data_IF_616909184158
#
_entry.id   IF_616909184158
#
_cell.length_a   1.000
_cell.length_b   1.000
_cell.length_c   1.000
_cell.angle_alpha   90.00
_cell.angle_beta   90.00
_cell.angle_gamma   90.00
#
_symmetry.space_group_name_H-M   'P 1'
#
loop_
_entity.id
_entity.type
_entity.pdbx_description
1 polymer ?
#
# COMPACT_ATOMS: atom_id res chain seq x y z
N UNK A 1 -27.81 -9.65 -7.36
CA UNK A 1 -27.45 -8.66 -6.70
C UNK A 1 -26.68 -8.56 -6.61
N UNK A 2 -25.00 -8.32 -6.79
CA UNK A 2 -23.98 -8.31 -5.72
C UNK A 2 -24.22 -7.82 -4.34
N UNK A 3 -24.54 -8.28 -3.03
CA UNK A 3 -24.85 -7.56 -1.93
C UNK A 3 -23.65 -6.26 -1.97
N UNK A 4 -24.83 -5.21 -1.15
CA UNK A 4 -24.10 -3.98 -0.72
C UNK A 4 -22.85 -3.93 -0.16
N UNK A 5 -21.40 -3.70 -0.30
CA UNK A 5 -20.51 -3.62 0.39
C UNK A 5 -21.00 -3.52 1.53
N UNK A 6 -20.67 -4.07 3.17
CA UNK A 6 -20.26 -3.58 4.34
C UNK A 6 -19.29 -2.57 3.85
N UNK A 7 -19.54 -1.65 4.75
CA UNK A 7 -18.51 0.01 4.25
C UNK A 7 -17.86 0.39 5.77
N UNK A 8 -16.95 0.32 5.88
CA UNK A 8 -16.32 1.32 7.05
C UNK A 8 -15.53 2.69 6.29
N UNK A 9 -16.01 3.71 7.18
CA UNK A 9 -15.46 5.29 6.44
C UNK A 9 -15.11 5.34 5.26
N UNK A 10 -16.75 4.70 4.17
CA UNK A 10 -16.67 4.43 2.57
C UNK A 10 -15.56 3.80 1.90
N UNK A 11 -14.66 2.95 2.71
CA UNK A 11 -13.96 1.52 2.32
C UNK A 11 -15.11 0.25 2.26
N UNK A 12 -14.71 -0.26 1.25
CA UNK A 12 -15.52 -1.59 1.53
C UNK A 12 -14.41 -2.93 2.07
N UNK A 13 -15.08 -3.61 2.91
CA UNK A 13 -14.57 -4.49 3.78
C UNK A 13 -14.98 -5.97 3.69
N UNK A 14 -15.78 -6.23 2.75
CA UNK A 14 -15.93 -7.54 2.52
C UNK A 14 -14.81 -7.84 0.69
N UNK A 15 -14.99 -9.54 1.08
CA UNK A 15 -14.30 -9.89 -0.49
C UNK A 15 -14.93 -9.15 -1.63
N UNK A 16 -14.11 -8.78 -2.59
CA UNK A 16 -14.58 -8.30 -3.93
C UNK A 16 -14.94 -9.79 -4.84
N UNK A 17 -14.61 -10.87 -4.11
CA UNK A 17 -14.76 -12.08 -4.77
C UNK A 17 -16.10 -12.68 -4.92
N UNK A 18 -16.12 -13.68 -5.53
CA UNK A 18 -17.39 -14.12 -5.60
C UNK A 18 -18.15 -15.14 -4.54
N UNK A 19 -19.14 -15.06 -3.85
CA UNK A 19 -19.44 -16.05 -2.69
C UNK A 19 -18.93 -17.56 -2.81
N UNK A 20 -18.31 -18.25 -2.08
CA UNK A 20 -17.61 -19.56 -2.26
C UNK A 20 -18.91 -20.36 -2.99
N UNK A 21 -20.26 -20.33 -2.62
CA UNK A 21 -21.12 -21.50 -3.51
C UNK A 21 -20.74 -21.06 -5.37
N UNK A 22 -20.96 -19.45 -5.32
CA UNK A 22 -20.78 -19.54 -7.04
C UNK A 22 -19.15 -19.45 -7.27
N UNK A 23 -18.31 -19.30 -6.28
CA UNK A 23 -16.79 -19.64 -7.09
C UNK A 23 -16.56 -21.16 -7.08
N UNK A 24 -17.31 -22.10 -5.96
CA UNK A 24 -16.80 -23.20 -6.06
C UNK A 24 -17.90 -23.74 -8.03
N UNK A 25 -18.51 -23.19 -7.84
CA UNK A 25 -19.60 -23.40 -9.41
C UNK A 25 -18.51 -23.42 -10.53
N UNK A 26 -17.90 -22.00 -10.58
CA UNK A 26 -17.38 -21.29 -11.45
C UNK A 26 -16.04 -22.59 -11.92
N UNK A 27 -15.33 -22.65 -10.62
CA UNK A 27 -14.51 -23.26 -10.33
C UNK A 27 -14.68 -24.90 -11.21
N UNK A 28 -15.42 -25.55 -10.64
CA UNK A 28 -15.70 -27.21 -11.24
C UNK A 28 -15.81 -26.78 -12.56
N UNK A 29 -16.68 -25.46 -12.97
CA UNK A 29 -17.06 -25.86 -14.24
C UNK A 29 -15.86 -25.63 -15.42
N UNK A 30 -14.80 -24.34 -14.86
CA UNK A 30 -13.72 -23.96 -15.84
C UNK A 30 -12.42 -24.76 -15.54
N UNK A 31 -12.61 -25.24 -14.55
CA UNK A 31 -11.21 -25.91 -13.63
C UNK A 31 -11.62 -27.41 -13.33
N UNK A 32 -12.02 -28.43 -13.88
CA UNK A 32 -12.65 -29.79 -12.57
C UNK A 32 -11.29 -30.19 -12.36
N UNK A 33 -10.63 -30.34 -13.14
CA UNK A 33 -9.39 -31.01 -12.35
C UNK A 33 -8.57 -30.22 -11.30
N UNK A 34 -8.64 -28.97 -11.04
CA UNK A 34 -8.42 -28.18 -9.88
C UNK A 34 -9.15 -28.23 -8.68
N UNK A 35 -10.39 -28.80 -9.31
CA UNK A 35 -11.46 -28.80 -8.57
C UNK A 35 -11.55 -29.71 -7.67
N UNK A 36 -11.27 -31.13 -8.02
CA UNK A 36 -11.11 -32.48 -7.56
C UNK A 36 -10.15 -32.14 -6.67
N UNK A 37 -9.12 -31.56 -6.68
CA UNK A 37 -7.76 -31.89 -5.94
C UNK A 37 -7.73 -30.80 -4.92
N UNK A 38 -8.37 -29.97 -4.78
CA UNK A 38 -8.33 -28.58 -3.96
C UNK A 38 -9.31 -29.45 -2.67
N UNK A 39 -8.85 -28.94 -1.45
CA UNK A 39 -8.96 -28.99 -0.33
C UNK A 39 -10.56 -28.28 0.30
N UNK A 40 -11.70 -28.00 0.11
CA UNK A 40 -12.80 -27.30 0.52
C UNK A 40 -13.16 -27.50 2.04
N UNK A 41 -12.50 -28.95 2.57
CA UNK A 41 -12.49 -28.90 4.08
C UNK A 41 -11.91 -27.74 4.71
N UNK A 42 -10.57 -27.27 4.40
CA UNK A 42 -9.80 -26.35 5.50
C UNK A 42 -10.51 -25.05 5.17
N UNK A 43 -10.79 -24.32 6.34
CA UNK A 43 -10.97 -23.05 6.43
C UNK A 43 -9.81 -21.96 5.86
N UNK A 44 -9.97 -21.24 4.66
CA UNK A 44 -9.14 -20.89 4.42
C UNK A 44 -8.96 -19.41 5.59
N UNK A 45 -7.39 -19.31 5.86
CA UNK A 45 -6.45 -18.03 6.85
C UNK A 45 -6.34 -17.37 6.03
N UNK A 46 -6.96 -16.59 5.34
CA UNK A 46 -6.40 -15.32 4.19
C UNK A 46 -7.25 -13.84 5.25
N UNK A 47 -6.91 -12.95 4.49
CA UNK A 47 -6.88 -11.44 5.20
C UNK A 47 -8.27 -11.23 3.81
N UNK A 48 -8.92 -10.65 3.95
CA UNK A 48 -10.23 -9.76 3.47
C UNK A 48 -8.88 -8.50 2.46
N UNK A 49 -8.63 -8.52 1.19
CA UNK A 49 -8.10 -7.14 0.78
C UNK A 49 -9.57 -6.51 1.11
N UNK A 50 -9.50 -5.29 1.86
CA UNK A 50 -10.02 -4.02 1.67
C UNK A 50 -10.74 -3.09 0.33
N UNK A 51 -11.25 -2.25 -0.01
CA UNK A 51 -11.08 -0.94 -0.60
C UNK A 51 -11.03 -1.49 -2.25
N UNK A 52 -11.26 -3.05 -2.55
CA UNK A 52 -11.11 -3.27 -3.70
C UNK A 52 -12.51 -2.97 -4.44
N UNK A 53 -14.13 -3.03 -4.31
CA UNK A 53 -15.03 -2.05 -4.80
C UNK A 53 -14.81 -0.82 -4.70
N UNK A 54 -14.53 -0.16 -3.35
CA UNK A 54 -14.73 1.17 -3.35
C UNK A 54 -13.34 1.66 -2.19
N UNK A 55 -12.93 2.75 -2.23
CA UNK A 55 -12.02 3.50 -1.29
C UNK A 55 -12.72 4.50 -1.17
N UNK A 56 -12.25 4.84 0.12
CA UNK A 56 -12.17 6.65 0.43
C UNK A 56 -11.06 6.43 -0.08
N UNK A 57 -10.92 8.53 -0.29
CA UNK A 57 -9.36 8.64 -1.12
C UNK A 57 -9.46 9.96 -1.77
N UNK A 58 -8.38 10.63 -1.54
CA UNK A 58 -8.47 11.74 -1.99
C UNK A 58 -8.62 12.61 -3.34
N UNK A 59 -9.34 13.55 -4.25
CA UNK A 59 -8.92 13.34 -5.51
C UNK A 59 -7.69 13.28 -5.70
N UNK A 60 -7.24 13.36 -6.57
CA UNK A 60 -5.69 13.99 -7.32
C UNK A 60 -5.96 14.94 -7.70
N UNK A 61 -5.22 16.23 -7.24
CA UNK A 61 -5.50 17.73 -7.58
C UNK A 61 -3.94 18.00 -7.02
N UNK A 62 -3.30 19.04 -8.02
CA UNK A 62 -2.18 20.14 -7.07
C UNK A 62 -2.07 20.05 -6.14
N UNK A 63 -1.30 19.48 -5.07
CA UNK A 63 -0.77 19.45 -3.51
C UNK A 63 -1.67 20.18 -3.02
N UNK A 64 -2.33 19.86 -1.97
CA UNK A 64 -3.16 20.50 -1.13
C UNK A 64 -4.80 20.72 -1.17
N UNK A 65 -5.05 20.78 -2.91
CA UNK A 65 -6.48 21.15 -2.97
C UNK A 65 -7.51 19.76 -3.29
N UNK A 66 -6.47 18.88 -2.81
CA UNK A 66 -7.49 17.57 -2.91
C UNK A 66 -8.69 17.65 -2.25
N UNK A 67 -9.62 17.36 -2.48
CA UNK A 67 -10.91 16.99 -2.11
C UNK A 67 -11.68 15.47 -1.92
N UNK A 68 -11.85 15.19 -1.00
CA UNK A 68 -12.17 13.30 -0.04
C UNK A 68 -13.14 12.72 -1.38
N UNK A 69 -12.69 12.24 -2.02
CA UNK A 69 -13.71 11.05 -2.35
C UNK A 69 -14.35 9.88 -3.02
N UNK A 70 -14.57 9.06 -3.50
CA UNK A 70 -14.62 7.51 -3.38
C UNK A 70 -14.00 6.97 -4.66
N UNK A 71 -12.65 6.51 -4.65
CA UNK A 71 -11.99 5.44 -5.76
C UNK A 71 -12.83 4.35 -5.91
N UNK A 72 -12.99 3.52 -7.30
CA UNK A 72 -13.57 2.41 -7.48
C UNK A 72 -12.30 1.43 -8.43
N UNK A 73 -11.24 2.06 -8.14
CA UNK A 73 -10.39 1.33 -8.85
C UNK A 73 -8.95 1.39 -8.66
N UNK A 74 -8.83 0.89 -7.34
CA UNK A 74 -7.73 0.75 -6.52
C UNK A 74 -7.08 -0.40 -6.50
N UNK A 75 -6.05 -0.41 -7.38
CA UNK A 75 -5.30 -1.61 -7.17
C UNK A 75 -4.29 -1.83 -6.13
N UNK A 76 -4.27 -2.75 -5.15
CA UNK A 76 -3.04 -3.39 -4.29
C UNK A 76 -1.91 -4.10 -4.58
N UNK A 77 -0.93 -3.10 -4.43
CA UNK A 77 0.23 -3.32 -4.62
C UNK A 77 1.51 -3.71 -3.42
N UNK A 78 1.49 -3.33 -2.44
CA UNK A 78 2.51 -3.48 -1.57
C UNK A 78 1.85 -4.36 -0.18
N UNK A 79 2.85 -4.59 0.72
CA UNK A 79 2.27 -5.32 1.87
C UNK A 79 3.31 -5.20 3.17
N UNK A 80 3.05 -4.42 4.25
CA UNK A 80 4.14 -4.52 5.73
C UNK A 80 2.92 -4.95 6.75
N UNK A 81 4.12 -5.53 7.35
CA UNK A 81 3.68 -5.86 9.12
C UNK A 81 4.46 -4.99 10.14
N UNK A 82 3.41 -4.45 11.19
CA UNK A 82 3.84 -3.37 11.94
C UNK A 82 4.03 -3.68 13.00
N UNK A 83 4.61 -4.41 13.80
CA UNK A 83 5.17 -4.80 14.85
C UNK A 83 3.80 -6.10 15.32
N UNK A 84 3.46 -6.52 15.07
CA UNK A 84 2.59 -7.82 14.60
C UNK A 84 0.67 -7.53 15.21
N UNK A 85 0.91 -5.88 14.97
CA UNK A 85 -0.39 -5.31 15.29
C UNK A 85 -0.94 -4.75 14.41
N UNK A 86 -0.34 -3.92 13.26
CA UNK A 86 -0.92 -3.73 11.78
C UNK A 86 -0.51 -4.33 10.82
N UNK A 87 -1.31 -4.90 10.02
CA UNK A 87 -1.18 -5.59 8.58
C UNK A 87 -1.25 -3.90 7.62
N UNK A 88 -0.46 -3.39 6.89
CA UNK A 88 -0.68 -2.38 6.23
C UNK A 88 -1.00 -3.10 4.25
N UNK A 89 -1.93 -2.47 3.78
CA UNK A 89 -1.61 -3.22 2.22
C UNK A 89 -2.01 -1.58 1.79
N UNK A 90 -0.61 -1.18 0.66
CA UNK A 90 -0.27 -0.38 -0.51
C UNK A 90 -1.63 -0.20 -1.30
N UNK A 91 -1.98 0.90 -2.05
CA UNK A 91 -2.98 0.69 -3.27
C UNK A 91 -2.93 2.33 -3.79
N UNK A 92 -2.85 1.80 -5.48
CA UNK A 92 -3.03 3.28 -6.04
C UNK A 92 -4.33 3.27 -7.37
N UNK A 93 -4.92 4.36 -7.80
CA UNK A 93 -6.13 4.19 -8.17
C UNK A 93 -5.69 3.80 -9.66
N UNK A 94 -5.71 3.31 -10.76
CA UNK A 94 -5.37 3.22 -12.12
C UNK A 94 -5.87 3.71 -12.92
N UNK A 95 -6.99 4.85 -12.70
CA UNK A 95 -7.29 5.72 -13.82
C UNK A 95 -6.03 6.92 -13.25
N UNK A 96 -5.71 6.86 -12.04
CA UNK A 96 -5.01 8.27 -11.52
C UNK A 96 -5.38 9.30 -11.25
N UNK A 97 -6.93 9.17 -10.96
CA UNK A 97 -7.98 10.37 -9.91
C UNK A 97 -7.85 10.32 -9.05
N UNK A 98 -7.58 9.68 -8.66
CA UNK A 98 -7.67 9.69 -6.90
C UNK A 98 -5.92 9.13 -6.45
N UNK A 99 -5.03 9.68 -4.84
CA UNK A 99 -4.14 9.76 -4.52
C UNK A 99 -4.27 8.24 -4.24
N UNK A 100 -3.38 7.64 -4.26
CA UNK A 100 -2.64 6.24 -3.38
C UNK A 100 -3.33 6.09 -1.50
N UNK A 101 -3.39 5.17 -1.50
CA UNK A 101 -3.07 5.02 0.10
C UNK A 101 -3.39 3.72 0.73
N UNK A 102 -3.23 3.37 1.84
CA UNK A 102 -2.84 2.47 2.57
C UNK A 102 -4.01 2.13 3.08
N UNK A 103 -4.27 0.73 3.39
CA UNK A 103 -5.42 -0.01 4.28
C UNK A 103 -4.63 -0.17 5.51
N UNK A 104 -4.96 -0.42 6.40
CA UNK A 104 -4.82 -0.44 7.70
C UNK A 104 -5.54 -1.58 7.93
N UNK A 105 -5.09 -2.48 8.50
CA UNK A 105 -5.82 -3.88 9.31
C UNK A 105 -5.58 -4.39 10.87
N UNK A 106 -6.10 -4.77 11.58
CA UNK A 106 -5.60 -5.41 12.50
C UNK A 106 -5.37 -6.45 12.30
N UNK A 107 -3.77 -6.92 12.71
CA UNK A 107 -3.33 -8.11 12.33
C UNK A 107 -3.61 -9.49 12.13
N UNK A 108 -3.81 -9.39 14.18
CA UNK A 108 -4.25 -10.80 14.77
C UNK A 108 -5.35 -10.80 13.88
N UNK A 109 -6.94 -10.25 13.89
CA UNK A 109 -8.27 -10.38 13.41
C UNK A 109 -8.54 -10.42 11.67
N UNK A 110 -7.86 -9.44 11.11
CA UNK A 110 -7.75 -9.02 9.92
C UNK A 110 -9.01 -7.97 9.42
N UNK A 111 -9.30 -7.15 10.55
CA UNK A 111 -10.51 -6.75 10.59
C UNK A 111 -9.66 -4.90 10.08
N UNK A 112 -10.24 -4.91 8.96
CA UNK A 112 -10.18 -3.13 8.25
C UNK A 112 -10.42 -2.13 9.11
N UNK A 113 -9.07 -1.31 10.24
CA UNK A 113 -9.26 -0.14 10.61
C UNK A 113 -9.20 0.71 10.28
N UNK A 114 -9.07 1.30 8.82
CA UNK A 114 -8.59 2.77 8.81
C UNK A 114 -7.99 3.09 7.39
N UNK A 115 -8.54 3.75 6.52
CA UNK A 115 -7.92 4.35 4.99
C UNK A 115 -7.23 5.48 5.65
N UNK A 116 -5.79 5.51 4.99
CA UNK A 116 -4.71 6.99 5.34
C UNK A 116 -4.39 7.11 3.74
N UNK A 117 -4.98 8.38 3.21
CA UNK A 117 -4.95 8.93 1.65
C UNK A 117 -3.13 9.41 2.06
N UNK A 118 -2.66 8.79 0.83
CA UNK A 118 -1.12 9.61 0.87
C UNK A 118 -1.42 10.84 -0.21
N UNK A 119 -0.19 11.48 -0.70
CA UNK A 119 0.01 12.96 -1.32
C UNK A 119 0.50 12.46 -2.66
N UNK A 120 0.24 11.59 -2.86
CA UNK A 120 0.43 11.18 -4.23
C UNK A 120 -0.37 9.83 -5.41
N UNK A 121 -0.27 10.14 -7.21
CA UNK A 121 -0.81 9.57 -7.70
C UNK A 121 -0.01 7.83 -8.20
N UNK A 122 1.19 7.53 -7.21
CA UNK A 122 2.53 6.94 -8.26
C UNK A 122 1.89 5.69 -7.55
N UNK A 123 2.78 4.73 -8.35
CA UNK A 123 2.42 3.09 -7.96
C UNK A 123 3.66 3.32 -6.14
N UNK A 124 2.75 3.10 -5.23
CA UNK A 124 2.82 2.75 -4.17
C UNK A 124 3.32 1.33 -3.97
N UNK A 125 4.50 0.42 -4.83
CA UNK A 125 4.51 -1.08 -4.94
C UNK A 125 5.45 -1.38 -3.56
N UNK A 126 6.38 -0.35 -3.48
CA UNK A 126 7.46 -0.67 -2.31
C UNK A 126 6.93 -0.13 -1.49
N UNK A 127 6.41 -0.76 -0.09
CA UNK A 127 6.37 -0.24 1.91
C UNK A 127 7.17 -1.10 2.64
N UNK A 128 8.06 -0.83 3.62
CA UNK A 128 8.48 -1.92 4.32
C UNK A 128 8.42 -0.79 5.72
N UNK A 129 8.36 -2.08 7.01
CA UNK A 129 8.65 -1.31 8.44
C UNK A 129 9.90 -0.88 8.58
N UNK A 130 10.07 -0.08 9.17
CA UNK A 130 11.66 -0.24 10.02
C UNK A 130 11.62 -0.05 11.48
N UNK A 131 11.75 -1.59 12.23
CA UNK A 131 10.97 -1.44 13.51
C UNK A 131 11.95 -1.20 14.30
N UNK A 132 13.00 -0.71 14.16
CA UNK A 132 14.37 0.06 15.17
C UNK A 132 14.40 1.58 14.78
N UNK A 133 12.95 2.18 14.06
CA UNK A 133 12.97 3.45 14.30
C UNK A 133 11.58 4.07 14.16
N UNK A 134 10.78 2.90 14.23
CA UNK A 134 8.98 2.51 14.91
C UNK A 134 8.46 3.39 13.58
N UNK A 135 8.89 3.35 12.11
CA UNK A 135 8.32 3.96 10.34
C UNK A 135 8.14 2.89 9.34
N UNK A 136 6.98 3.22 8.87
CA UNK A 136 6.90 2.96 7.09
C UNK A 136 8.08 3.90 6.24
N UNK A 137 8.26 2.92 5.60
CA UNK A 137 9.02 3.74 3.85
C UNK A 137 8.27 3.07 3.02
N UNK A 138 7.78 4.14 2.37
CA UNK A 138 6.63 4.01 1.09
C UNK A 138 7.82 4.55 0.01
N UNK A 139 8.01 4.09 -1.07
CA UNK A 139 8.47 4.39 -2.47
C UNK A 139 7.61 5.04 -2.75
N UNK A 140 8.01 6.48 -3.39
CA UNK A 140 7.30 7.23 -4.44
C UNK A 140 8.07 7.88 -5.33
N UNK A 141 7.52 8.66 -6.24
CA UNK A 141 8.35 9.50 -7.11
C UNK A 141 8.13 11.11 -6.80
N UNK A 142 9.24 11.80 -7.13
CA UNK A 142 9.28 13.19 -7.40
C UNK A 142 8.55 13.70 -8.59
N UNK A 143 8.52 14.55 -8.70
CA UNK A 143 7.92 15.80 -9.90
C UNK A 143 8.62 15.70 -11.05
N UNK A 144 10.12 14.73 -11.04
CA UNK A 144 10.84 14.72 -12.15
C UNK A 144 10.36 13.06 -12.41
N UNK A 145 9.56 12.67 -12.13
CA UNK A 145 9.62 11.21 -12.18
C UNK A 145 10.85 10.08 -11.57
N UNK A 146 11.66 10.64 -10.65
CA UNK A 146 12.84 9.73 -10.23
C UNK A 146 12.42 9.41 -8.97
N UNK A 147 12.81 8.30 -8.80
CA UNK A 147 12.14 7.30 -7.42
C UNK A 147 12.48 8.17 -6.38
N UNK A 148 11.89 8.10 -5.20
CA UNK A 148 12.04 8.70 -3.94
C UNK A 148 11.44 8.19 -2.62
N UNK A 149 12.69 7.84 -1.61
CA UNK A 149 11.24 7.00 -0.38
C UNK A 149 10.94 8.01 0.10
N UNK A 150 9.73 8.11 1.44
CA UNK A 150 9.14 8.59 2.02
C UNK A 150 9.09 8.08 3.19
N UNK A 151 9.02 8.65 4.82
CA UNK A 151 8.69 8.03 5.57
C UNK A 151 7.85 8.85 6.67
N UNK A 152 7.03 7.78 7.08
CA UNK A 152 5.58 8.18 8.31
C UNK A 152 5.72 7.41 9.62
N UNK A 153 5.69 7.85 10.53
CA UNK A 153 5.90 7.51 11.69
C UNK A 153 4.53 6.51 12.07
N UNK A 154 4.34 5.31 12.84
CA UNK A 154 3.60 4.54 13.48
C UNK A 154 2.87 5.90 14.05
N UNK A 155 3.51 6.30 15.39
CA UNK A 155 2.55 7.44 15.95
C UNK A 155 1.64 8.24 14.81
N UNK A 156 1.92 8.36 14.26
CA UNK A 156 1.02 9.32 12.97
C UNK A 156 0.14 8.57 11.91
N UNK A 157 0.83 7.13 11.96
CA UNK A 157 -0.36 6.11 11.25
C UNK A 157 -1.25 5.77 12.23
N UNK A 158 -1.07 5.44 13.73
CA UNK A 158 -2.22 5.91 14.28
C UNK A 158 -3.02 7.10 14.41
N UNK A 159 -2.84 7.89 14.88
CA UNK A 159 -3.33 9.16 15.09
C UNK A 159 -4.45 9.90 13.62
N UNK A 160 -3.70 9.12 12.47
CA UNK A 160 -4.45 9.38 11.32
C UNK A 160 -6.17 9.09 11.35
N UNK A 161 -7.07 10.11 10.87
CA UNK A 161 -8.15 9.77 10.79
C UNK A 161 -8.79 10.44 9.46
N UNK A 162 -9.37 9.77 8.45
CA UNK A 162 -9.28 10.19 7.37
C UNK A 162 -10.74 11.14 7.20
N UNK A 163 -11.39 10.68 8.16
CA UNK A 163 -13.60 11.21 8.37
C UNK A 163 -12.76 12.73 8.88
N UNK A 164 -12.19 12.23 10.34
CA UNK A 164 -11.70 14.33 10.43
C UNK A 164 -10.68 14.97 9.80
N UNK A 165 -9.57 14.47 9.13
CA UNK A 165 -8.85 14.89 8.47
C UNK A 165 -8.99 15.68 7.48
N UNK A 166 -9.56 14.99 6.41
CA UNK A 166 -9.84 14.85 5.20
C UNK A 166 -9.31 15.44 3.93
N UNK A 167 -7.36 14.81 4.31
CA UNK A 167 -6.48 15.21 4.13
C UNK A 167 -5.50 14.50 3.76
N UNK A 168 -4.19 14.12 2.43
CA UNK A 168 -3.45 13.26 2.91
C UNK A 168 -2.66 13.80 4.15
N UNK A 169 -1.97 11.87 5.00
CA UNK A 169 -0.77 12.28 5.77
C UNK A 169 0.07 12.80 5.07
N UNK A 170 1.06 13.39 5.78
CA UNK A 170 2.45 14.42 5.71
C UNK A 170 2.98 13.05 6.34
N UNK A 171 4.30 13.19 5.38
CA UNK A 171 5.51 12.17 5.43
C UNK A 171 6.40 13.26 6.14
N UNK A 172 7.21 12.56 7.27
CA UNK A 172 8.32 13.09 8.11
C UNK A 172 9.22 13.03 7.06
N UNK A 173 9.56 12.74 6.36
CA UNK A 173 11.13 12.57 5.60
C UNK A 173 11.03 12.22 4.56
N UNK A 174 11.81 12.75 3.41
CA UNK A 174 11.83 12.49 2.01
C UNK A 174 13.31 12.15 1.62
N UNK A 175 13.68 11.29 0.68
CA UNK A 175 14.71 11.27 -0.06
C UNK A 175 14.97 11.24 -1.57
N UNK A 176 14.93 11.76 -2.24
CA UNK A 176 15.63 11.02 -3.80
C UNK A 176 16.18 10.29 -3.80
N UNK A 177 16.55 9.19 -4.36
CA UNK A 177 17.26 8.28 -5.01
C UNK A 177 18.22 8.17 -6.15
N UNK A 178 19.74 7.86 -5.90
CA UNK A 178 20.30 8.59 -6.76
C UNK A 178 20.30 6.99 -7.65
N UNK A 179 19.64 6.07 -7.67
CA UNK A 179 19.56 4.69 -8.45
C UNK A 179 18.06 3.74 -7.53
N UNK A 180 17.94 2.90 -8.11
CA UNK A 180 17.68 3.18 -9.19
C UNK A 180 16.47 4.31 -9.37
N UNK A 181 16.43 4.72 -11.06
CA UNK A 181 15.17 5.66 -11.74
C UNK A 181 13.92 5.62 -10.88
N UNK A 182 13.40 4.33 -10.72
CA UNK A 182 12.51 3.84 -10.08
C UNK A 182 12.22 2.49 -9.02
N UNK A 183 11.50 2.60 -8.04
CA UNK A 183 11.57 1.43 -7.24
C UNK A 183 10.11 0.45 -7.58
N UNK A 184 10.82 -0.72 -7.81
CA UNK A 184 9.65 -1.40 -8.01
C UNK A 184 9.37 -2.69 -6.62
N UNK A 185 10.56 -2.79 -5.30
CA UNK A 185 10.25 -3.31 -4.12
C UNK A 185 11.24 -2.86 -3.37
N UNK A 186 11.07 -2.89 -2.14
CA UNK A 186 11.69 -2.34 -0.97
C UNK A 186 11.35 -3.60 0.57
N UNK A 187 12.62 -3.25 0.92
CA UNK A 187 12.65 -3.95 2.36
C UNK A 187 13.32 -2.81 3.28
N UNK A 188 13.20 -3.14 4.42
CA UNK A 188 14.24 -2.91 5.74
C UNK A 188 15.10 -3.95 6.50
N UNK A 189 16.52 -3.89 6.33
CA UNK A 189 16.63 -4.68 7.61
C UNK A 189 17.92 -4.60 7.76
N UNK A 190 18.23 -4.23 9.27
CA UNK A 190 19.70 -4.22 9.76
C UNK A 190 19.91 -2.77 9.68
N UNK A 191 19.21 -1.87 9.95
CA UNK A 191 19.40 -0.59 9.55
C UNK A 191 19.94 -0.02 8.22
N UNK A 192 19.27 -0.53 7.06
CA UNK A 192 19.96 -0.28 5.61
C UNK A 192 18.04 -0.53 4.85
N UNK A 193 18.19 0.09 3.88
CA UNK A 193 17.30 0.09 3.15
C UNK A 193 17.55 -0.57 1.57
N UNK A 194 17.04 -1.75 1.61
CA UNK A 194 16.85 -2.53 0.32
C UNK A 194 16.05 -2.25 -0.85
N UNK A 195 16.56 -1.72 -2.06
CA UNK A 195 15.75 -0.91 -3.07
C UNK A 195 16.06 -1.91 -4.09
N UNK A 196 15.05 -2.24 -4.95
CA UNK A 196 15.25 -3.34 -6.09
C UNK A 196 13.92 -2.69 -7.15
N UNK A 197 14.41 -2.67 -8.29
CA UNK A 197 14.37 -2.36 -9.82
C UNK A 197 14.31 -3.48 -10.81
N UNK A 198 13.19 -3.44 -10.97
CA UNK A 198 12.53 -5.00 -12.34
C UNK A 198 12.67 -4.37 -13.48
N UNK A 199 14.05 -4.80 -14.10
CA UNK A 199 14.04 -4.23 -15.63
C UNK A 199 14.63 -5.74 -16.81
N UNK A 200 13.51 -5.68 -17.57
CA UNK A 200 13.05 -6.75 -18.41
C UNK A 200 14.65 -7.27 -19.48
N UNK A 201 15.47 -5.98 -19.49
CA UNK A 201 16.06 -5.78 -20.71
C UNK A 201 17.48 -6.10 -19.91
N UNK A 202 17.84 -5.03 -18.46
CA UNK A 202 19.05 -4.78 -17.93
C UNK A 202 19.05 -6.25 -16.80
N UNK A 203 18.26 -7.02 -16.83
CA UNK A 203 17.77 -7.83 -15.13
C UNK A 203 17.80 -6.85 -13.97
N UNK A 204 17.33 -7.49 -13.13
CA UNK A 204 16.84 -6.86 -11.96
C UNK A 204 18.14 -6.45 -10.91
N UNK A 205 18.15 -5.33 -10.79
CA UNK A 205 18.92 -4.65 -10.09
C UNK A 205 18.38 -4.44 -8.24
N UNK A 206 19.52 -4.17 -7.12
CA UNK A 206 19.59 -3.93 -6.13
C UNK A 206 20.10 -3.56 -5.32
N UNK A 207 19.82 -2.24 -4.42
CA UNK A 207 20.49 -1.35 -4.18
C UNK A 207 20.48 -1.32 -2.55
N UNK A 208 21.68 -1.02 -1.92
CA UNK A 208 21.53 -1.55 -0.36
C UNK A 208 21.54 -0.02 0.07
N UNK A 209 20.91 0.99 0.61
CA UNK A 209 21.48 2.14 1.98
C UNK A 209 21.43 2.20 2.86
N UNK A 210 22.08 2.36 3.29
CA UNK A 210 23.12 2.42 4.82
C UNK A 210 22.33 3.50 5.37
N UNK A 211 21.71 3.43 6.53
CA UNK A 211 20.96 4.36 7.08
C UNK A 211 21.67 5.15 8.11
N UNK A 212 21.69 6.44 8.36
CA UNK A 212 22.70 7.05 9.78
C UNK A 212 21.65 6.49 11.29
N UNK A 213 22.26 6.40 12.50
CA UNK A 213 21.85 6.22 13.65
C UNK A 213 20.41 6.86 14.17
N UNK A 214 19.72 7.32 13.37
CA UNK A 214 18.12 8.10 13.45
C UNK A 214 17.59 7.52 12.12
N UNK A 215 18.44 6.87 11.83
CA UNK A 215 17.08 5.85 10.71
C UNK A 215 17.09 6.58 8.79
N UNK A 216 18.29 7.30 9.24
CA UNK A 216 17.38 8.43 7.50
C UNK A 216 18.92 8.84 6.75
N UNK A 217 18.29 9.00 5.69
CA UNK A 217 19.04 8.83 4.31
C UNK A 217 20.78 9.68 5.35
N UNK A 218 21.63 9.48 5.17
CA UNK A 218 22.81 9.99 5.05
C UNK A 218 22.74 11.59 4.04
N UNK A 219 22.36 12.76 4.29
CA UNK A 219 22.34 13.98 3.43
C UNK A 219 22.68 13.64 2.10
N UNK A 220 21.45 13.19 1.00
CA UNK A 220 21.18 13.72 0.05
C UNK A 220 20.18 15.04 0.05
N UNK A 221 21.13 16.22 -0.12
CA UNK A 221 20.25 17.33 -0.22
C UNK A 221 18.81 17.13 -0.96
N UNK A 222 17.54 18.10 -0.28
CA UNK A 222 16.52 18.25 -1.11
C UNK A 222 16.57 19.25 -2.17
N UNK A 223 17.17 18.86 -3.23
CA UNK A 223 16.98 20.16 -4.70
C UNK A 223 15.74 20.01 -4.34
N UNK A 224 15.01 20.95 -3.40
CA UNK A 224 13.71 21.31 -4.55
C UNK A 224 13.54 21.72 -5.19
N UNK A 225 12.54 21.38 -6.02
CA UNK A 225 11.78 21.78 -7.19
C UNK A 225 10.91 21.30 -7.02
#
# INVERSE_FOLDING_TARGET
MKPQPALIDNTSTRSASYPTKEFKNLLSQNYPDIYKNLNFKQKPTCYVIPGLIQSAAIKYTPPGQGQPGIAYDMDPQGLAIIDHKYLIISAYSKSKTFDSVLWVLDFKTGRFVKTIALNNIDHVGGITYDEDHKRLWVATINQEQRAQVQSVTLKEIEKYNFKKQKKPIKFEHGTNLLVPLRTSYMTYHKNKLYIGYFDKVRGDQLFAYKLNKKGLFKKDKMQDG
#
